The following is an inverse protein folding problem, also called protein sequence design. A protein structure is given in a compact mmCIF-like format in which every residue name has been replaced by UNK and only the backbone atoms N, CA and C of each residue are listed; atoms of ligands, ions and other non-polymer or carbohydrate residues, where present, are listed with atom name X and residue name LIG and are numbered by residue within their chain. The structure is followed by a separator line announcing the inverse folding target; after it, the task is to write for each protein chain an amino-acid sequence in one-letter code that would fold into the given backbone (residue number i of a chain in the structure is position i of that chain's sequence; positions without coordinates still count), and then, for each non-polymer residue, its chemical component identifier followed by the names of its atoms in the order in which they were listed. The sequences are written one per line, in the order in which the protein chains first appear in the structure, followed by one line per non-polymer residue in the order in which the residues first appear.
data_IF_882338103482
#
_entry.id   IF_882338103482
#
_cell.length_a   1.000
_cell.length_b   1.000
_cell.length_c   1.000
_cell.angle_alpha   90.00
_cell.angle_beta   90.00
_cell.angle_gamma   90.00
#
_symmetry.space_group_name_H-M   'P 1'
#
loop_
_entity.id
_entity.type
_entity.pdbx_description
1 polymer ?
#
# COMPACT_ATOMS: atom_id res chain seq x y z
N UNK A 1 -28.74 -28.10 -12.44
CA UNK A 1 -27.54 -29.38 -12.01
C UNK A 1 -26.37 -28.72 -11.58
N UNK A 2 -26.32 -28.66 -10.36
CA UNK A 2 -24.91 -28.35 -9.62
C UNK A 2 -24.22 -29.43 -9.34
N UNK A 3 -22.43 -29.25 -10.05
CA UNK A 3 -21.50 -30.15 -9.60
C UNK A 3 -21.27 -29.63 -8.53
N UNK A 4 -21.52 -30.76 -7.31
CA UNK A 4 -21.40 -30.68 -6.04
C UNK A 4 -19.17 -31.10 -6.10
N UNK A 5 -18.56 -30.15 -5.70
CA UNK A 5 -16.65 -30.88 -5.73
C UNK A 5 -16.95 -30.96 -4.36
N UNK A 6 -17.71 -32.56 -3.72
CA UNK A 6 -17.17 -32.20 -2.48
C UNK A 6 -15.88 -32.78 -2.05
N UNK A 7 -15.14 -31.98 -0.93
CA UNK A 7 -13.78 -32.15 -0.64
C UNK A 7 -14.41 -33.73 0.24
N UNK A 8 -14.26 -34.67 -0.28
CA UNK A 8 -13.74 -35.82 0.04
C UNK A 8 -12.50 -36.32 1.11
N UNK A 9 -12.49 -36.13 2.25
CA UNK A 9 -11.87 -37.19 3.22
C UNK A 9 -10.84 -35.79 4.00
N UNK A 10 -11.23 -35.39 5.34
CA UNK A 10 -10.31 -35.28 5.94
C UNK A 10 -8.76 -35.50 6.66
N UNK A 11 -8.16 -35.11 5.43
CA UNK A 11 -6.53 -35.86 5.72
C UNK A 11 -6.15 -35.11 7.23
N UNK A 12 -5.55 -35.96 8.01
CA UNK A 12 -4.87 -35.55 9.54
C UNK A 12 -3.18 -34.15 8.58
N UNK A 13 -3.08 -34.34 7.91
CA UNK A 13 -1.70 -34.55 7.49
C UNK A 13 -1.52 -33.54 5.76
N UNK A 14 -1.12 -32.53 5.23
CA UNK A 14 -0.89 -32.16 4.06
C UNK A 14 0.31 -32.62 3.33
N UNK A 15 0.17 -33.60 2.12
CA UNK A 15 1.67 -33.56 1.51
C UNK A 15 1.78 -32.99 0.46
N UNK A 16 2.42 -32.83 -0.51
CA UNK A 16 3.15 -31.86 -1.56
C UNK A 16 1.98 -32.74 -2.96
N UNK A 17 2.07 -33.57 -3.22
CA UNK A 17 1.14 -34.25 -3.56
C UNK A 17 -0.42 -33.83 -3.82
N UNK A 18 -0.75 -33.41 -2.98
CA UNK A 18 -2.33 -32.66 -2.57
C UNK A 18 -1.84 -31.31 -2.88
N UNK A 19 -0.88 -30.35 -3.53
CA UNK A 19 -1.10 -28.97 -4.07
C UNK A 19 -1.16 -28.99 -5.65
N UNK A 20 -2.32 -28.53 -5.72
CA UNK A 20 -2.93 -28.60 -7.28
C UNK A 20 -2.52 -27.03 -7.73
N UNK A 21 -1.56 -26.25 -9.05
CA UNK A 21 -1.43 -25.39 -8.96
C UNK A 21 -3.13 -25.08 -9.62
N UNK A 22 -3.75 -25.70 -10.20
CA UNK A 22 -4.89 -25.38 -11.21
C UNK A 22 -6.02 -25.02 -10.49
N UNK A 23 -6.15 -26.02 -8.70
CA UNK A 23 -7.17 -25.97 -8.32
C UNK A 23 -6.81 -24.13 -6.83
N UNK A 24 -5.61 -23.97 -7.22
CA UNK A 24 -5.09 -22.55 -6.29
C UNK A 24 -5.42 -21.67 -7.56
N UNK A 25 -4.95 -21.38 -9.01
CA UNK A 25 -5.86 -20.67 -9.80
C UNK A 25 -7.07 -20.86 -10.18
N UNK A 26 -7.58 -21.92 -9.48
CA UNK A 26 -9.22 -21.83 -9.88
C UNK A 26 -9.54 -20.86 -8.48
N UNK A 27 -8.96 -21.14 -7.38
CA UNK A 27 -9.36 -20.50 -5.76
C UNK A 27 -9.26 -18.95 -6.25
N UNK A 28 -8.69 -18.02 -6.97
CA UNK A 28 -7.58 -16.79 -6.61
C UNK A 28 -9.30 -16.75 -7.87
N UNK A 29 -9.38 -16.69 -8.94
CA UNK A 29 -10.06 -16.36 -9.83
C UNK A 29 -12.03 -16.41 -9.27
N UNK A 30 -12.21 -17.82 -8.16
CA UNK A 30 -13.45 -17.71 -7.44
C UNK A 30 -13.43 -16.14 -6.50
N UNK A 31 -12.58 -16.48 -5.74
CA UNK A 31 -12.23 -15.20 -4.86
C UNK A 31 -12.18 -14.03 -5.47
N UNK A 32 -11.46 -13.55 -6.57
CA UNK A 32 -11.92 -12.14 -7.16
C UNK A 32 -13.52 -12.03 -7.62
N UNK A 33 -13.99 -13.11 -8.43
CA UNK A 33 -15.45 -12.96 -8.51
C UNK A 33 -16.34 -12.62 -7.54
N UNK A 34 -16.23 -13.32 -6.01
CA UNK A 34 -17.02 -13.39 -5.55
C UNK A 34 -16.91 -12.09 -4.72
N UNK A 35 -15.98 -11.17 -4.39
CA UNK A 35 -15.76 -9.72 -4.03
C UNK A 35 -16.57 -8.65 -4.57
N UNK A 36 -17.72 -8.30 -3.83
CA UNK A 36 -17.95 -7.31 -4.28
C UNK A 36 -17.30 -5.67 -3.92
N UNK A 37 -17.07 -4.82 -4.82
CA UNK A 37 -16.04 -3.67 -4.97
C UNK A 37 -16.65 -2.78 -3.87
N UNK A 38 -15.54 -2.29 -3.22
CA UNK A 38 -15.72 -1.74 -1.76
C UNK A 38 -17.15 -0.33 -2.44
N UNK A 39 -17.61 0.25 -1.10
CA UNK A 39 -18.18 1.43 -1.63
C UNK A 39 -17.81 2.56 -1.72
N UNK A 40 -16.73 2.90 -1.08
CA UNK A 40 -15.98 3.77 -1.18
C UNK A 40 -15.24 4.30 -2.12
N UNK A 41 -14.25 2.84 -3.02
CA UNK A 41 -13.74 2.80 -4.22
C UNK A 41 -14.05 3.90 -4.91
N UNK A 42 -13.29 4.28 -5.99
CA UNK A 42 -13.71 4.69 -6.83
C UNK A 42 -14.27 3.95 -8.27
N UNK A 43 -12.84 2.90 -8.36
CA UNK A 43 -12.50 1.74 -9.02
C UNK A 43 -11.97 0.61 -9.13
N UNK A 44 -11.73 -0.47 -10.01
CA UNK A 44 -11.46 -1.36 -9.50
C UNK A 44 -10.06 -2.12 -10.69
N UNK A 45 -9.16 -1.76 -10.44
CA UNK A 45 -8.31 -2.27 -11.55
C UNK A 45 -7.51 -3.59 -11.09
N UNK A 46 -7.34 -4.33 -12.35
CA UNK A 46 -6.72 -5.75 -11.63
C UNK A 46 -7.23 -6.64 -10.39
N UNK A 47 -8.60 -6.33 -10.15
CA UNK A 47 -9.03 -6.87 -8.57
C UNK A 47 -8.32 -6.09 -7.67
N UNK A 48 -7.67 -4.54 -7.42
CA UNK A 48 -7.17 -3.96 -6.58
C UNK A 48 -8.20 -2.18 -6.52
N UNK A 49 -8.81 -2.73 -5.57
CA UNK A 49 -9.74 -1.01 -5.41
C UNK A 49 -8.81 -0.14 -5.46
N UNK A 50 -9.44 1.02 -5.97
CA UNK A 50 -8.45 2.56 -6.77
C UNK A 50 -9.50 3.07 -5.50
N UNK A 51 -8.90 4.16 -4.35
CA UNK A 51 -9.96 4.95 -4.29
C UNK A 51 -9.21 6.71 -4.38
N UNK A 52 -10.66 7.60 -4.73
CA UNK A 52 -9.90 8.56 -4.87
C UNK A 52 -9.62 9.72 -3.77
N UNK A 53 -8.04 10.11 -4.14
CA UNK A 53 -7.64 11.45 -2.67
C UNK A 53 -9.02 12.48 -2.71
N UNK A 54 -9.14 12.66 -3.73
CA UNK A 54 -10.20 14.34 -3.73
C UNK A 54 -11.30 13.44 -3.28
N UNK A 55 -12.00 12.86 -3.36
CA UNK A 55 -13.30 12.25 -2.67
C UNK A 55 -12.98 11.68 -1.47
N UNK A 56 -12.05 11.28 -0.82
CA UNK A 56 -11.75 10.87 0.52
C UNK A 56 -10.88 12.26 1.16
N UNK A 57 -10.23 13.36 0.87
CA UNK A 57 -10.26 13.99 2.09
C UNK A 57 -11.09 14.41 2.81
N UNK A 58 -12.52 14.95 2.39
CA UNK A 58 -13.54 15.29 3.19
C UNK A 58 -14.17 14.40 4.36
N UNK A 59 -13.65 12.87 3.59
CA UNK A 59 -14.02 11.91 4.62
C UNK A 59 -13.33 11.64 6.06
N UNK A 60 -11.55 11.80 5.43
CA UNK A 60 -10.97 12.05 6.32
C UNK A 60 -10.74 12.71 7.33
N UNK A 61 -11.05 14.05 6.79
CA UNK A 61 -11.60 15.13 7.84
C UNK A 61 -12.90 14.62 8.77
N UNK A 62 -14.02 14.26 8.58
CA UNK A 62 -15.46 14.30 9.28
C UNK A 62 -15.27 13.18 10.34
N UNK A 63 -14.80 13.14 11.39
CA UNK A 63 -15.14 12.29 12.50
C UNK A 63 -16.44 11.14 12.88
N UNK A 64 -17.40 11.21 11.87
CA UNK A 64 -18.94 10.89 12.07
C UNK A 64 -17.96 9.50 11.04
N UNK A 65 -17.70 10.14 9.70
CA UNK A 65 -17.78 9.08 8.44
C UNK A 65 -16.55 8.00 8.35
N UNK A 66 -14.81 8.86 8.86
CA UNK A 66 -13.77 8.10 8.98
C UNK A 66 -13.81 6.96 9.60
N UNK A 67 -14.44 6.73 10.13
CA UNK A 67 -14.64 5.01 11.06
C UNK A 67 -14.85 4.05 9.80
N UNK A 68 -16.34 4.24 8.85
CA UNK A 68 -16.63 3.87 7.52
C UNK A 68 -15.52 3.48 6.74
N UNK A 69 -14.75 4.46 6.25
CA UNK A 69 -13.50 4.40 5.41
C UNK A 69 -12.41 3.15 6.27
N UNK A 70 -11.94 3.38 7.63
CA UNK A 70 -11.25 3.08 8.25
C UNK A 70 -11.40 1.21 8.10
N UNK A 71 -12.78 1.07 8.73
CA UNK A 71 -13.13 0.01 8.28
C UNK A 71 -13.42 -0.96 6.79
N UNK A 72 -13.75 -0.23 5.92
CA UNK A 72 -13.78 -0.72 4.69
C UNK A 72 -12.22 -0.81 4.13
N UNK A 73 -11.16 0.10 4.71
CA UNK A 73 -9.31 -0.41 4.16
C UNK A 73 -9.52 -2.07 4.89
N UNK A 74 -9.41 -1.86 6.50
CA UNK A 74 -8.83 -2.63 7.00
C UNK A 74 -9.51 -4.22 6.44
N UNK A 75 -10.58 -4.18 5.91
CA UNK A 75 -11.02 -5.24 5.45
C UNK A 75 -10.70 -5.83 4.01
N UNK A 76 -10.35 -4.55 3.29
CA UNK A 76 -9.87 -4.23 2.03
C UNK A 76 -7.94 -5.16 2.51
N UNK A 77 -7.77 -4.66 3.39
CA UNK A 77 -6.56 -5.23 3.87
C UNK A 77 -6.28 -7.01 4.09
N UNK A 78 -7.29 -7.30 5.29
CA UNK A 78 -7.66 -8.59 5.63
C UNK A 78 -7.83 -9.43 5.02
N UNK A 79 -9.51 -9.27 4.20
CA UNK A 79 -10.02 -10.35 3.95
C UNK A 79 -9.88 -9.70 2.33
N UNK A 80 -9.57 -8.82 1.83
CA UNK A 80 -9.99 -8.45 0.26
C UNK A 80 -8.92 -8.68 -0.85
N UNK A 81 -8.30 -7.59 -0.93
CA UNK A 81 -7.45 -7.26 -2.31
C UNK A 81 -5.80 -7.50 -1.43
N UNK A 82 -5.68 -7.54 -0.09
CA UNK A 82 -4.07 -6.78 0.82
C UNK A 82 -3.77 -5.47 0.26
N UNK A 83 -4.26 -5.07 -0.79
CA UNK A 83 -3.67 -3.69 -0.88
C UNK A 83 -4.92 -2.75 -2.08
N UNK A 84 -4.79 -1.56 -1.65
CA UNK A 84 -5.34 -0.68 -2.79
C UNK A 84 -4.69 0.35 -2.91
N UNK A 85 -5.32 1.16 -3.69
CA UNK A 85 -4.70 2.52 -4.74
C UNK A 85 -5.05 3.76 -4.24
N UNK A 86 -4.19 4.60 -4.04
CA UNK A 86 -4.38 6.11 -3.40
C UNK A 86 -4.44 6.67 -4.30
N UNK A 87 -5.14 7.15 -5.63
CA UNK A 87 -5.25 8.08 -6.96
C UNK A 87 -5.45 9.50 -6.19
N UNK A 88 -4.24 10.46 -6.84
CA UNK A 88 -4.04 11.82 -6.05
C UNK A 88 -3.79 11.96 -4.75
N UNK A 89 -3.14 11.13 -4.41
CA UNK A 89 -2.96 11.00 -2.34
C UNK A 89 -2.82 12.24 -2.40
N UNK A 90 -1.85 13.20 -2.81
CA UNK A 90 -1.20 14.53 -2.95
C UNK A 90 -2.20 15.31 -3.60
N UNK A 91 -2.62 16.31 -3.05
CA UNK A 91 -2.99 17.49 -3.72
C UNK A 91 -2.49 18.80 -4.66
N UNK A 92 -1.66 18.67 -3.36
CA UNK A 92 -0.12 19.42 -3.88
C UNK A 92 1.09 18.47 -4.13
N UNK A 93 1.63 18.40 -4.78
CA UNK A 93 2.95 16.92 -5.48
C UNK A 93 3.94 17.95 -5.13
N UNK A 94 4.24 19.28 -4.77
CA UNK A 94 5.42 19.96 -5.01
C UNK A 94 6.05 18.98 -3.83
N UNK A 95 5.46 19.02 -2.18
CA UNK A 95 5.85 18.31 -1.66
C UNK A 95 6.85 16.97 -1.60
N UNK A 96 6.56 16.60 -2.58
CA UNK A 96 6.89 15.20 -3.11
C UNK A 96 8.29 15.51 -4.04
N UNK A 97 8.24 16.35 -4.96
CA UNK A 97 9.48 16.67 -5.64
C UNK A 97 10.90 17.54 -4.30
N UNK A 98 10.04 18.42 -3.47
CA UNK A 98 10.99 19.29 -2.51
C UNK A 98 11.56 17.79 -1.79
N UNK A 99 10.52 17.00 -1.28
CA UNK A 99 11.42 15.76 -0.56
C UNK A 99 12.38 14.94 -1.21
N UNK A 100 11.90 14.88 -2.46
CA UNK A 100 12.92 13.97 -3.68
C UNK A 100 14.07 14.51 -3.83
N UNK A 101 14.34 15.96 -4.02
CA UNK A 101 15.89 16.70 -3.93
C UNK A 101 16.46 17.24 -2.72
N UNK A 102 15.60 16.90 -1.37
CA UNK A 102 16.89 16.27 -0.59
C UNK A 102 17.29 15.38 0.26
N UNK A 103 16.85 14.34 -0.44
CA UNK A 103 17.13 12.60 -0.45
C UNK A 103 18.00 12.23 -1.57
N UNK A 104 18.30 13.08 -2.60
CA UNK A 104 19.13 12.88 -3.35
C UNK A 104 20.45 13.74 -2.69
N UNK A 105 20.03 14.64 -2.22
CA UNK A 105 21.39 15.35 -1.98
C UNK A 105 21.72 14.44 -0.96
N UNK A 106 20.98 14.06 0.24
CA UNK A 106 21.93 12.95 1.38
C UNK A 106 22.34 11.59 1.08
N UNK A 107 21.50 11.07 -0.33
CA UNK A 107 22.56 10.13 -0.90
C UNK A 107 23.74 10.74 -2.10
N UNK A 108 23.68 11.83 -2.34
CA UNK A 108 24.90 12.18 -3.14
C UNK A 108 25.90 12.62 -1.84
N UNK A 109 25.60 13.14 -0.16
CA UNK A 109 26.43 13.12 0.53
C UNK A 109 27.35 12.28 0.87
N UNK A 110 26.14 11.10 1.60
CA UNK A 110 26.71 9.87 1.77
C UNK A 110 27.53 8.67 1.26
N UNK A 111 26.77 8.74 -0.54
CA UNK A 111 28.14 8.43 -1.45
C UNK A 111 29.49 8.54 -1.36
N UNK A 112 29.84 9.90 -0.80
CA UNK A 112 31.04 10.59 -0.62
C UNK A 112 31.59 10.31 0.47
N UNK A 113 30.76 9.95 2.07
CA UNK A 113 31.40 9.88 3.05
C UNK A 113 31.44 8.26 3.70
N UNK A 114 31.88 7.49 2.25
CA UNK A 114 31.85 6.01 2.15
C UNK A 114 31.03 5.29 2.45
N UNK A 115 29.66 5.67 2.78
CA UNK A 115 28.52 4.81 3.03
C UNK A 115 28.16 4.55 4.07
N UNK A 116 27.91 4.63 5.27
CA UNK A 116 27.65 4.67 6.53
C UNK A 116 26.34 2.94 6.74
N UNK A 117 25.21 3.33 7.36
CA UNK A 117 24.09 2.05 7.46
C UNK A 117 22.98 2.29 6.01
N UNK A 118 23.55 3.29 5.79
CA UNK A 118 22.91 3.58 4.23
C UNK A 118 23.44 2.60 2.97
N UNK A 119 22.80 1.72 2.25
CA UNK A 119 23.16 1.04 0.82
C UNK A 119 23.00 1.71 -0.11
N UNK A 120 23.75 2.35 -0.90
CA UNK A 120 24.42 3.00 -2.36
C UNK A 120 24.54 2.10 -3.56
N UNK A 121 23.56 1.32 -4.42
CA UNK A 121 24.11 0.45 -5.25
C UNK A 121 24.76 1.11 -6.05
N UNK A 122 25.39 0.96 -7.08
CA UNK A 122 26.00 0.91 -8.66
C UNK A 122 24.85 1.97 -9.12
N UNK A 123 25.71 3.14 -10.04
CA UNK A 123 24.64 3.62 -11.22
C UNK A 123 23.92 2.79 -11.45
N UNK A 124 22.55 3.17 -11.59
CA UNK A 124 21.65 2.30 -12.31
C UNK A 124 20.88 1.51 -11.04
N UNK A 125 21.01 1.19 -10.30
CA UNK A 125 20.08 0.22 -9.42
C UNK A 125 20.08 0.85 -7.86
N UNK A 126 19.34 0.71 -7.49
CA UNK A 126 18.38 0.87 -6.83
C UNK A 126 19.15 1.60 -5.47
N UNK A 127 18.90 3.01 -4.75
CA UNK A 127 19.65 3.28 -3.50
C UNK A 127 18.64 3.24 -2.36
N UNK A 128 18.95 3.45 -1.20
CA UNK A 128 18.17 3.46 0.01
C UNK A 128 18.75 3.63 1.45
N UNK A 129 17.95 4.59 1.74
CA UNK A 129 17.96 5.51 3.01
C UNK A 129 17.82 4.76 3.76
N UNK A 130 18.54 4.70 5.14
CA UNK A 130 17.99 4.39 6.70
C UNK A 130 17.01 5.28 6.54
N UNK A 131 16.42 5.28 7.87
CA UNK A 131 16.19 6.18 8.91
C UNK A 131 15.70 7.55 8.02
N UNK A 132 14.63 7.42 6.84
CA UNK A 132 14.40 8.68 6.27
C UNK A 132 13.82 9.71 6.49
N UNK A 133 13.22 9.16 7.50
CA UNK A 133 12.13 10.16 8.06
C UNK A 133 13.07 11.27 8.95
N UNK A 134 13.55 10.76 9.79
CA UNK A 134 14.69 11.49 10.73
C UNK A 134 15.64 12.09 9.92
N UNK A 135 16.47 12.04 8.66
CA UNK A 135 16.68 12.44 7.61
C UNK A 135 16.32 13.87 7.37
N UNK A 136 15.44 13.63 6.75
CA UNK A 136 14.19 14.63 5.79
C UNK A 136 13.86 15.24 7.02
N UNK A 137 13.32 14.87 8.49
CA UNK A 137 12.81 16.45 9.61
C UNK A 137 14.37 16.90 9.62
N UNK A 138 15.62 16.20 10.28
CA UNK A 138 16.56 17.33 10.63
C UNK A 138 17.06 18.08 8.93
N UNK A 139 16.82 17.43 7.79
CA UNK A 139 17.98 18.56 6.80
C UNK A 139 16.57 19.68 6.49
N UNK A 140 15.30 19.20 6.57
CA UNK A 140 14.49 20.15 5.92
C UNK A 140 12.94 19.85 6.76
N UNK A 141 12.84 20.36 8.42
CA UNK A 141 11.74 20.29 8.84
C UNK A 141 10.29 21.04 8.41
N UNK A 142 10.35 21.80 7.47
CA UNK A 142 8.85 22.04 6.84
C UNK A 142 8.14 21.20 5.40
N UNK A 143 9.84 20.66 4.54
CA UNK A 143 9.41 19.41 3.75
C UNK A 143 8.91 18.11 4.58
N UNK A 144 9.24 17.66 5.19
CA UNK A 144 9.36 16.74 6.52
C UNK A 144 7.54 16.64 6.84
N UNK A 145 7.40 17.78 7.13
CA UNK A 145 6.18 18.02 7.50
C UNK A 145 5.08 18.43 6.44
N UNK A 146 5.19 18.69 5.01
CA UNK A 146 4.31 18.69 3.84
C UNK A 146 4.11 17.33 3.70
N UNK A 147 5.21 16.30 2.99
CA UNK A 147 5.29 15.60 2.66
C UNK A 147 4.86 14.21 3.73
N UNK A 148 4.95 14.33 4.56
CA UNK A 148 4.20 13.12 6.11
C UNK A 148 2.84 13.47 6.73
N UNK A 149 2.77 14.61 6.92
CA UNK A 149 1.34 15.14 7.53
C UNK A 149 0.21 15.37 6.38
N UNK A 150 0.20 14.12 5.48
CA UNK A 150 -0.57 13.34 4.63
C UNK A 150 -2.09 13.08 5.44
N UNK A 151 -3.00 14.09 5.41
CA UNK A 151 -4.43 12.74 6.30
C UNK A 151 -4.97 11.48 5.67
N UNK A 152 -4.65 11.59 4.36
CA UNK A 152 -4.95 10.42 3.67
C UNK A 152 -4.49 9.12 4.06
N UNK A 153 -2.71 9.37 4.07
CA UNK A 153 -1.72 8.55 4.39
C UNK A 153 -1.95 8.02 5.52
N UNK A 154 -1.97 8.86 6.70
CA UNK A 154 -2.37 9.06 8.26
C UNK A 154 -3.39 7.72 8.10
N UNK A 155 -4.43 8.16 7.73
CA UNK A 155 -6.05 7.71 8.17
C UNK A 155 -5.50 5.81 7.54
N UNK A 156 -4.56 5.71 6.38
CA UNK A 156 -4.17 4.53 6.06
C UNK A 156 -3.40 3.81 6.52
N UNK A 157 -2.28 4.52 7.21
CA UNK A 157 -1.75 3.74 8.59
C UNK A 157 -2.53 3.49 10.22
N UNK A 158 -4.05 3.96 9.84
CA UNK A 158 -4.37 3.98 11.29
C UNK A 158 -5.28 2.48 10.96
N UNK A 159 -5.68 2.22 9.60
CA UNK A 159 -6.53 0.95 9.06
C UNK A 159 -5.89 -0.43 9.19
#
# INVERSE_FOLDING_TARGET
MNPQHLLSGGHTWFREADCSVDDFATLIETSREMRSRPRLAADIVHGIPVYDGDALRPIVADAARRPELLAEWASVLLDGAGVFVLHRAYDDTTAIDDATAIFESIIRSERKAGGGADHFAKAGANDRIWNAQEKLCLAAPDVFVRYFANPVLVAAAEA
#
